data_IF_048146413812
#
_entry.id   IF_048146413812
#
_cell.length_a   1.000
_cell.length_b   1.000
_cell.length_c   1.000
_cell.angle_alpha   90.00
_cell.angle_beta   90.00
_cell.angle_gamma   90.00
#
_symmetry.space_group_name_H-M   'P 1'
#
loop_
_entity.id
_entity.type
_entity.pdbx_description
1 polymer ?
#
# COMPACT_ATOMS: atom_id res chain seq x y z
N UNK A 1 10.73 -5.00 -21.84
CA UNK A 1 10.16 -5.54 -22.99
C UNK A 1 9.01 -4.54 -23.14
N UNK A 2 8.58 -3.65 -24.08
CA UNK A 2 7.79 -3.11 -24.70
C UNK A 2 6.59 -3.16 -24.23
N UNK A 3 5.16 -2.62 -23.88
CA UNK A 3 4.31 -2.94 -22.78
C UNK A 3 3.11 -3.03 -23.88
N UNK A 4 2.80 -4.52 -23.92
CA UNK A 4 1.91 -5.39 -24.46
C UNK A 4 0.59 -4.08 -23.98
N UNK A 5 0.38 -3.06 -24.43
CA UNK A 5 -0.46 -1.78 -24.52
C UNK A 5 -1.83 -3.04 -24.98
N UNK A 6 -2.70 -3.52 -24.04
CA UNK A 6 -3.97 -4.56 -24.78
C UNK A 6 -5.07 -3.64 -24.17
N UNK A 7 -5.44 -2.58 -25.69
CA UNK A 7 -6.80 -1.90 -25.64
C UNK A 7 -7.81 -2.86 -25.65
N UNK A 8 -7.63 -4.25 -25.70
CA UNK A 8 -9.40 -5.19 -26.41
C UNK A 8 -9.21 -6.28 -25.21
N UNK A 9 -7.90 -6.65 -24.37
CA UNK A 9 -7.94 -7.72 -23.22
C UNK A 9 -7.30 -7.06 -22.16
N UNK A 10 -7.63 -7.31 -20.92
CA UNK A 10 -6.88 -7.07 -19.73
C UNK A 10 -5.02 -7.22 -20.28
N UNK A 11 -4.49 -6.72 -19.54
CA UNK A 11 -2.39 -6.12 -19.02
C UNK A 11 -2.65 -7.98 -18.71
N UNK A 12 -1.16 -8.68 -19.26
CA UNK A 12 -0.45 -10.10 -18.10
C UNK A 12 -0.11 -9.77 -17.06
N UNK A 13 -0.79 -9.53 -15.72
CA UNK A 13 -0.24 -9.61 -14.36
C UNK A 13 0.75 -10.45 -13.83
N UNK A 14 1.95 -10.13 -12.93
CA UNK A 14 1.99 -11.32 -12.26
C UNK A 14 2.40 -10.86 -10.72
N UNK A 15 1.87 -12.25 -10.18
CA UNK A 15 1.96 -12.10 -8.34
C UNK A 15 3.41 -11.94 -8.10
N UNK A 16 3.71 -11.27 -7.50
CA UNK A 16 4.95 -10.89 -6.70
C UNK A 16 5.32 -10.86 -5.17
N UNK A 17 6.23 -11.45 -4.62
CA UNK A 17 6.35 -11.68 -3.33
C UNK A 17 7.41 -10.74 -2.34
N UNK A 18 7.32 -9.75 -2.05
CA UNK A 18 8.34 -9.12 -1.74
C UNK A 18 8.71 -9.26 -0.02
N UNK A 19 9.91 -9.44 0.15
CA UNK A 19 10.31 -9.41 1.33
C UNK A 19 11.36 -7.96 1.91
N UNK A 20 10.70 -7.46 3.03
CA UNK A 20 10.89 -6.04 2.98
C UNK A 20 11.31 -5.72 4.64
N UNK A 21 12.91 -5.78 5.07
CA UNK A 21 13.83 -5.32 6.46
C UNK A 21 12.08 -4.45 6.99
N UNK A 22 12.27 -4.17 8.39
CA UNK A 22 11.06 -3.52 8.95
C UNK A 22 11.58 -1.98 9.02
N UNK A 23 12.95 -1.68 8.82
CA UNK A 23 13.47 -0.81 9.36
C UNK A 23 13.69 0.38 7.96
N UNK A 24 13.44 -0.66 6.63
CA UNK A 24 12.93 0.31 5.72
C UNK A 24 11.58 0.04 5.14
N UNK A 25 10.94 -0.31 5.84
CA UNK A 25 9.52 -0.39 5.34
C UNK A 25 8.57 0.64 4.51
N UNK A 26 8.83 1.71 6.05
CA UNK A 26 8.03 3.11 5.19
C UNK A 26 8.94 3.76 3.68
N UNK A 27 9.98 3.57 3.91
CA UNK A 27 10.87 4.00 2.56
C UNK A 27 10.54 3.51 1.37
N UNK A 28 10.50 1.82 1.35
CA UNK A 28 10.22 1.08 0.77
C UNK A 28 8.61 1.32 -0.24
N UNK A 29 7.91 1.22 0.94
CA UNK A 29 6.17 1.18 0.38
C UNK A 29 5.86 2.85 -0.23
N UNK A 30 7.07 4.03 0.14
CA UNK A 30 6.83 5.06 -0.35
C UNK A 30 7.33 5.16 -2.25
N UNK A 31 8.16 4.95 -2.09
CA UNK A 31 8.75 4.44 -3.51
C UNK A 31 7.65 3.58 -4.36
N UNK A 32 7.20 2.42 -3.87
CA UNK A 32 6.50 1.82 -4.52
C UNK A 32 5.16 2.28 -4.92
N UNK A 33 4.84 3.47 -3.99
CA UNK A 33 4.15 4.10 -4.47
C UNK A 33 3.71 5.70 -5.12
N UNK A 34 5.28 5.76 -5.26
CA UNK A 34 5.90 7.11 -6.21
C UNK A 34 5.41 6.21 -7.67
N UNK A 35 6.00 5.07 -7.80
CA UNK A 35 5.68 4.28 -9.15
C UNK A 35 4.71 3.91 -9.54
N UNK A 36 3.28 3.84 -8.51
CA UNK A 36 2.44 3.94 -9.41
C UNK A 36 1.67 2.44 -9.92
N UNK A 37 2.90 1.26 -9.80
CA UNK A 37 2.32 0.14 -10.82
C UNK A 37 2.35 -1.22 -9.90
N UNK A 38 1.80 -1.24 -8.59
CA UNK A 38 1.28 -2.13 -7.77
C UNK A 38 0.24 -1.78 -6.97
N UNK A 39 -0.38 -3.74 -7.07
CA UNK A 39 -1.08 -3.71 -6.69
C UNK A 39 -1.31 -4.94 -5.22
N UNK A 40 -1.30 -3.75 -4.15
CA UNK A 40 -1.56 -4.46 -2.74
C UNK A 40 -2.34 -6.12 -2.49
N UNK A 41 -2.39 -6.71 -2.23
CA UNK A 41 -2.95 -8.07 -1.41
C UNK A 41 -3.16 -7.88 0.10
N UNK A 42 -4.39 -7.86 0.36
CA UNK A 42 -4.35 -8.00 2.11
C UNK A 42 -3.95 -9.60 2.73
N UNK A 43 -2.57 -9.74 2.78
CA UNK A 43 -2.12 -11.04 3.55
C UNK A 43 -3.28 -11.12 5.25
N UNK A 44 -3.91 -10.54 5.51
CA UNK A 44 -4.34 -10.74 7.03
C UNK A 44 -5.65 -9.67 7.33
N UNK A 45 -6.42 -10.69 6.87
CA UNK A 45 -8.19 -10.58 6.19
C UNK A 45 -9.03 -10.49 7.23
N UNK A 46 -8.21 -11.89 8.20
CA UNK A 46 -8.75 -12.19 9.57
C UNK A 46 -8.70 -11.42 10.75
N UNK A 47 -7.44 -10.56 10.89
CA UNK A 47 -7.19 -9.85 11.46
C UNK A 47 -8.14 -8.93 11.97
N UNK A 48 -9.17 -8.15 12.78
CA UNK A 48 -9.44 -7.54 13.31
C UNK A 48 -8.39 -5.82 13.35
N UNK A 49 -9.60 -5.13 12.47
CA UNK A 49 -8.48 -3.95 12.26
C UNK A 49 -7.77 -3.43 13.34
N UNK A 50 -8.38 -3.15 14.33
CA UNK A 50 -7.94 -2.59 15.90
C UNK A 50 -6.64 -3.60 16.37
N UNK A 51 -6.10 -4.52 15.79
CA UNK A 51 -5.30 -5.64 16.07
C UNK A 51 -3.94 -5.56 15.18
N UNK A 52 -4.30 -4.85 14.08
CA UNK A 52 -3.15 -4.72 12.76
C UNK A 52 -1.70 -3.94 13.50
N UNK A 53 -0.87 -4.08 13.03
CA UNK A 53 0.68 -3.58 13.38
C UNK A 53 0.86 -2.07 12.83
N UNK A 54 0.09 -1.53 12.02
CA UNK A 54 0.35 0.33 12.10
C UNK A 54 -1.26 0.76 12.65
N UNK A 55 -1.70 0.31 13.33
CA UNK A 55 -3.59 0.82 13.53
C UNK A 55 -3.04 2.09 14.76
N UNK A 56 -2.04 2.30 15.39
CA UNK A 56 -1.42 3.22 16.46
C UNK A 56 -1.36 4.94 15.55
N UNK A 57 -0.04 4.04 14.43
CA UNK A 57 0.30 5.83 13.45
C UNK A 57 -0.81 6.11 12.54
N UNK A 58 -1.69 5.25 12.40
CA UNK A 58 -2.54 5.47 11.16
C UNK A 58 -3.30 6.32 11.95
N UNK A 59 -4.72 5.77 13.33
CA UNK A 59 -4.66 7.04 14.16
C UNK A 59 -4.02 8.33 14.29
N UNK A 60 -2.97 8.34 14.66
CA UNK A 60 -2.26 9.65 15.16
C UNK A 60 -2.82 10.23 13.67
N UNK A 61 -2.46 10.23 12.73
CA UNK A 61 -2.38 10.78 11.19
C UNK A 61 -3.83 10.93 10.71
N UNK A 62 -4.99 10.38 11.32
CA UNK A 62 -6.35 10.53 11.18
C UNK A 62 -6.69 11.81 11.87
N UNK A 63 -6.74 11.60 13.14
CA UNK A 63 -6.55 12.86 14.18
C UNK A 63 -6.00 14.14 13.45
N UNK A 64 -4.81 14.14 13.07
CA UNK A 64 -4.27 15.25 12.73
C UNK A 64 -5.01 15.79 11.38
N UNK A 65 -5.44 14.85 10.49
CA UNK A 65 -6.12 15.14 9.20
C UNK A 65 -7.38 15.63 9.44
N UNK A 66 -8.19 15.15 10.68
CA UNK A 66 -9.61 16.08 11.51
C UNK A 66 -9.38 17.12 11.89
N UNK A 67 -8.03 18.01 12.22
CA UNK A 67 -7.89 18.79 12.84
C UNK A 67 -7.41 19.72 11.49
N UNK A 68 -6.68 19.50 10.14
CA UNK A 68 -6.56 20.28 9.40
C UNK A 68 -7.84 20.26 8.74
N UNK A 69 -8.32 19.72 8.84
CA UNK A 69 -10.13 19.93 7.95
C UNK A 69 -10.79 20.83 8.95
N UNK A 70 -11.03 21.31 9.94
CA UNK A 70 -11.62 22.33 10.48
C UNK A 70 -11.17 23.61 10.74
N UNK A 71 -9.49 23.53 10.66
CA UNK A 71 -9.06 24.84 10.52
C UNK A 71 -9.19 25.08 8.75
#
# INVERSE_FOLDING_TARGET
MPEEESLFRSATMSLIQLYIPSETAHATVQELGELGNVMFKDLNPDVSPFQRSFVTDIRRLDEMERRIRFL
#
